data_IF_750220597256
#
_entry.id   IF_750220597256
#
_cell.length_a   1.000
_cell.length_b   1.000
_cell.length_c   1.000
_cell.angle_alpha   90.00
_cell.angle_beta   90.00
_cell.angle_gamma   90.00
#
_symmetry.space_group_name_H-M   'P 1'
#
loop_
_entity.id
_entity.type
_entity.pdbx_description
1 polymer ?
#
# COMPACT_ATOMS: atom_id res chain seq x y z
N UNK A 1 10.10 -17.60 -23.69
CA UNK A 1 8.72 -17.16 -23.46
C UNK A 1 8.50 -17.02 -22.10
N UNK A 2 8.49 -16.34 -21.11
CA UNK A 2 7.61 -17.20 -19.52
C UNK A 2 6.18 -17.38 -20.21
N UNK A 3 5.80 -18.81 -19.47
CA UNK A 3 4.53 -19.19 -19.86
C UNK A 3 3.31 -18.19 -18.77
N UNK A 4 2.63 -17.90 -19.59
CA UNK A 4 1.98 -16.84 -19.40
C UNK A 4 0.74 -17.87 -19.10
N UNK A 5 -0.20 -18.12 -17.71
CA UNK A 5 -1.08 -18.40 -17.35
C UNK A 5 -2.46 -17.90 -17.33
N UNK A 6 -3.16 -17.49 -17.92
CA UNK A 6 -4.04 -16.59 -17.48
C UNK A 6 -5.16 -16.58 -16.93
N UNK A 7 -5.53 -17.70 -16.75
CA UNK A 7 -6.59 -18.27 -15.85
C UNK A 7 -5.83 -18.14 -14.19
N UNK A 8 -4.84 -18.70 -13.80
CA UNK A 8 -3.61 -18.64 -12.70
C UNK A 8 -3.44 -17.25 -12.42
N UNK A 9 -3.31 -15.87 -13.39
CA UNK A 9 -2.64 -14.31 -13.58
C UNK A 9 -4.17 -13.97 -13.22
N UNK A 10 -5.29 -14.53 -13.39
CA UNK A 10 -6.54 -13.73 -13.27
C UNK A 10 -7.27 -14.01 -11.75
N UNK A 11 -7.39 -15.42 -11.45
CA UNK A 11 -7.43 -15.44 -10.00
C UNK A 11 -6.59 -14.73 -9.32
N UNK A 12 -5.32 -14.83 -9.74
CA UNK A 12 -4.19 -14.59 -7.89
C UNK A 12 -4.73 -12.79 -8.35
N UNK A 13 -4.68 -12.03 -9.52
CA UNK A 13 -4.90 -10.59 -9.54
C UNK A 13 -5.91 -10.21 -8.92
N UNK A 14 -7.05 -11.32 -9.03
CA UNK A 14 -8.26 -11.03 -8.51
C UNK A 14 -7.98 -10.72 -6.85
N UNK A 15 -8.03 -11.72 -6.34
CA UNK A 15 -7.11 -12.08 -4.92
C UNK A 15 -6.25 -10.58 -3.87
N UNK A 16 -5.57 -10.41 -4.84
CA UNK A 16 -4.98 -8.73 -4.73
C UNK A 16 -5.98 -7.78 -4.55
N UNK A 17 -6.71 -7.63 -5.58
CA UNK A 17 -7.63 -6.56 -5.40
C UNK A 17 -8.74 -6.59 -4.24
N UNK A 18 -9.20 -7.97 -4.22
CA UNK A 18 -10.09 -8.23 -3.28
C UNK A 18 -9.41 -7.65 -1.98
N UNK A 19 -8.45 -8.01 -1.35
CA UNK A 19 -7.51 -7.44 -0.58
C UNK A 19 -7.41 -5.76 -0.24
N UNK A 20 -7.82 -4.89 -0.98
CA UNK A 20 -8.08 -3.31 -1.03
C UNK A 20 -9.21 -3.22 0.07
N UNK A 21 -10.18 -4.53 -0.05
CA UNK A 21 -11.47 -3.78 0.96
C UNK A 21 -10.85 -4.08 2.85
N UNK A 22 -9.71 -4.95 3.02
CA UNK A 22 -8.94 -5.16 3.98
C UNK A 22 -8.55 -3.88 4.24
N UNK A 23 -7.76 -3.07 3.43
CA UNK A 23 -6.82 -2.02 3.44
C UNK A 23 -8.37 -1.21 4.03
N UNK A 24 -9.49 -0.74 3.48
CA UNK A 24 -10.42 0.07 3.67
C UNK A 24 -10.91 0.07 5.12
N UNK A 25 -11.36 -1.15 5.80
CA UNK A 25 -11.46 -1.66 7.31
C UNK A 25 -10.99 -0.56 7.95
N UNK A 26 -9.38 -0.97 8.28
CA UNK A 26 -8.51 -0.37 8.63
C UNK A 26 -8.44 1.21 8.62
N UNK A 27 -9.08 1.75 7.42
CA UNK A 27 -9.02 3.28 6.74
C UNK A 27 -10.30 3.48 7.62
N UNK A 28 -11.61 3.14 7.99
CA UNK A 28 -13.00 3.05 8.51
C UNK A 28 -12.52 3.13 10.05
N UNK A 29 -11.76 2.01 10.44
CA UNK A 29 -11.18 2.47 12.41
C UNK A 29 -10.23 3.17 12.44
N UNK A 30 -9.34 3.58 11.61
CA UNK A 30 -8.70 5.30 11.53
C UNK A 30 -9.72 6.23 11.84
N UNK A 31 -10.29 6.16 10.81
CA UNK A 31 -11.30 7.85 10.54
C UNK A 31 -12.21 8.00 11.80
N UNK A 32 -12.37 6.75 12.33
CA UNK A 32 -13.34 6.55 13.47
C UNK A 32 -12.62 7.27 14.87
N UNK A 33 -11.22 7.42 14.91
CA UNK A 33 -10.51 7.75 15.96
C UNK A 33 -9.65 8.91 15.81
N UNK A 34 -9.89 9.62 14.47
CA UNK A 34 -9.26 10.65 13.70
C UNK A 34 -7.50 10.61 13.88
N UNK A 35 -7.29 11.72 12.63
CA UNK A 35 -5.71 11.91 12.48
C UNK A 35 -5.68 13.26 12.00
N UNK A 36 -4.58 13.27 11.58
CA UNK A 36 -3.84 14.80 11.73
C UNK A 36 -3.47 14.66 10.07
N UNK A 37 -2.70 13.95 10.02
CA UNK A 37 -1.73 13.71 8.90
C UNK A 37 -1.67 12.42 8.29
N UNK A 38 -0.81 11.47 7.26
CA UNK A 38 -0.79 10.44 6.29
C UNK A 38 0.90 10.15 6.64
N UNK A 39 1.76 9.30 6.94
CA UNK A 39 3.31 9.39 6.19
C UNK A 39 3.47 8.41 5.51
N UNK A 40 4.25 8.24 4.70
CA UNK A 40 4.65 6.65 3.91
C UNK A 40 6.15 6.77 3.95
N UNK A 41 6.20 5.50 4.81
CA UNK A 41 7.46 5.06 5.28
C UNK A 41 8.39 3.77 4.60
N UNK A 42 9.06 3.94 4.26
CA UNK A 42 9.80 2.26 4.09
C UNK A 42 10.89 2.95 3.52
N UNK A 43 11.64 2.00 2.71
CA UNK A 43 13.14 2.01 1.82
C UNK A 43 12.93 0.91 0.48
N UNK A 44 13.69 1.36 -0.34
CA UNK A 44 14.11 0.45 -1.42
C UNK A 44 12.71 0.88 -2.08
N UNK A 45 12.56 -0.34 -3.22
CA UNK A 45 11.57 -0.43 -4.13
C UNK A 45 10.21 0.07 -3.63
N UNK A 46 10.04 -0.46 -2.37
CA UNK A 46 8.78 0.08 -1.53
C UNK A 46 8.64 1.39 -1.18
N UNK A 47 9.39 2.08 -1.22
CA UNK A 47 9.21 4.21 -1.03
C UNK A 47 9.08 4.16 -2.41
N UNK A 48 9.88 3.57 -3.31
CA UNK A 48 9.53 4.33 -4.72
C UNK A 48 7.72 4.19 -5.17
N UNK A 49 7.59 2.92 -4.78
CA UNK A 49 6.32 2.33 -5.07
C UNK A 49 5.36 3.36 -4.45
N UNK A 50 5.80 3.95 -3.04
CA UNK A 50 4.93 4.69 -2.11
C UNK A 50 4.64 6.23 -3.01
N UNK A 51 5.69 6.64 -3.55
CA UNK A 51 5.92 7.77 -4.42
C UNK A 51 4.40 8.43 -4.54
N UNK A 52 4.08 7.80 -5.19
CA UNK A 52 2.70 8.22 -6.25
C UNK A 52 1.74 8.56 -5.43
N UNK A 53 1.46 8.08 -4.14
CA UNK A 53 0.57 8.59 -3.32
C UNK A 53 0.64 9.89 -3.10
N UNK A 54 1.64 10.54 -2.55
CA UNK A 54 2.18 11.76 -2.17
C UNK A 54 1.84 12.63 -3.39
N UNK A 55 1.86 12.56 -5.17
CA UNK A 55 1.78 13.11 -5.82
C UNK A 55 0.11 12.77 -5.81
N UNK A 56 -0.49 11.89 -5.73
CA UNK A 56 -2.15 12.38 -6.11
C UNK A 56 -2.59 13.51 -4.49
N UNK A 57 -2.10 12.86 -3.25
CA UNK A 57 -2.30 13.46 -2.21
C UNK A 57 -2.10 15.44 -2.62
N UNK A 58 -1.32 15.68 -3.18
CA UNK A 58 -1.04 17.02 -3.79
C UNK A 58 -2.87 17.41 -4.45
N UNK A 59 -3.14 16.68 -5.33
CA UNK A 59 -4.04 17.27 -6.34
C UNK A 59 -5.13 17.00 -5.50
N UNK A 60 -5.74 16.10 -4.63
CA UNK A 60 -7.13 15.32 -4.04
C UNK A 60 -7.35 15.52 -2.69
N UNK A 61 -6.09 16.18 -1.95
CA UNK A 61 -6.80 16.35 -0.60
C UNK A 61 -6.52 17.35 0.07
N UNK A 62 -6.48 18.10 1.09
CA UNK A 62 -5.88 18.70 1.97
C UNK A 62 -5.26 18.02 3.41
N UNK A 63 -5.31 16.81 3.14
CA UNK A 63 -4.61 16.01 4.51
C UNK A 63 -3.11 16.29 4.36
N UNK A 64 -2.08 16.59 5.07
CA UNK A 64 -0.73 16.74 4.76
C UNK A 64 -0.14 15.37 4.99
N UNK A 65 0.41 15.06 3.73
CA UNK A 65 0.91 13.38 2.97
C UNK A 65 2.36 13.64 2.72
N UNK A 66 3.13 12.94 3.58
CA UNK A 66 4.57 12.67 3.46
C UNK A 66 5.26 11.57 2.80
N UNK A 67 5.88 11.37 2.10
CA UNK A 67 6.95 9.73 1.80
C UNK A 67 8.09 10.05 2.29
N UNK A 68 8.59 9.21 3.45
CA UNK A 68 9.54 9.49 4.16
C UNK A 68 10.75 8.13 4.00
N UNK A 69 11.74 8.06 3.77
CA UNK A 69 12.77 7.03 4.34
C UNK A 69 12.93 7.15 5.62
N UNK A 70 12.60 5.36 6.40
CA UNK A 70 12.69 4.98 7.34
C UNK A 70 13.68 5.29 8.18
N UNK A 71 15.23 5.01 7.76
CA UNK A 71 16.48 5.42 7.90
C UNK A 71 16.37 6.66 8.21
N UNK A 72 15.49 8.34 7.54
CA UNK A 72 15.88 9.05 7.87
C UNK A 72 15.15 9.77 9.05
N UNK A 73 13.90 9.22 9.16
CA UNK A 73 13.02 9.39 10.42
C UNK A 73 13.32 9.09 11.43
N UNK A 74 14.56 7.89 11.41
CA UNK A 74 14.91 7.44 12.87
C UNK A 74 15.60 8.56 13.49
N UNK A 75 17.04 8.77 12.40
CA UNK A 75 17.73 9.93 12.25
C UNK A 75 17.85 11.67 12.92
N UNK A 76 16.41 11.90 12.32
CA UNK A 76 16.32 13.18 12.26
C UNK A 76 14.85 13.32 12.63
N UNK A 77 14.31 12.69 12.37
CA UNK A 77 12.52 12.84 13.08
C UNK A 77 12.28 13.42 11.78
N UNK A 78 10.66 13.72 12.36
CA UNK A 78 10.04 15.30 11.31
C UNK A 78 9.20 15.76 12.32
N UNK A 79 9.50 17.37 11.81
CA UNK A 79 8.71 17.98 12.68
C UNK A 79 7.17 18.01 12.42
N UNK A 80 6.36 17.11 11.90
CA UNK A 80 4.64 17.21 11.38
C UNK A 80 4.56 15.74 12.04
N UNK A 81 5.41 14.98 12.25
CA UNK A 81 4.95 13.32 12.64
C UNK A 81 4.75 13.18 14.46
N UNK A 82 4.00 12.70 14.64
CA UNK A 82 3.28 12.90 16.36
C UNK A 82 2.49 11.92 16.01
N UNK A 83 1.93 11.41 17.27
CA UNK A 83 0.79 11.22 17.86
C UNK A 83 -0.50 10.77 17.30
N UNK A 84 -1.10 11.76 16.40
CA UNK A 84 -2.26 11.96 15.98
C UNK A 84 -2.01 11.85 14.01
N UNK A 85 -0.43 11.48 13.70
CA UNK A 85 -0.56 11.01 12.62
C UNK A 85 -0.50 9.59 12.37
N UNK A 86 -0.66 9.02 11.27
CA UNK A 86 -1.07 7.50 10.85
C UNK A 86 0.43 7.66 9.54
N UNK A 87 1.45 6.91 9.68
CA UNK A 87 2.36 6.25 9.17
C UNK A 87 2.20 4.73 8.51
N UNK A 88 1.74 4.63 7.63
CA UNK A 88 1.92 3.31 6.33
C UNK A 88 3.26 2.98 6.15
N UNK A 89 3.14 1.91 6.08
CA UNK A 89 4.77 1.06 6.13
C UNK A 89 4.57 -0.42 5.23
N UNK A 90 5.03 -0.59 4.56
CA UNK A 90 5.38 -1.79 3.56
C UNK A 90 6.92 -2.29 3.69
N UNK A 91 6.60 -3.85 4.31
CA UNK A 91 8.41 -5.20 3.88
C UNK A 91 7.45 -6.20 3.83
N UNK A 92 8.10 -6.31 2.55
CA UNK A 92 7.39 -7.84 1.98
C UNK A 92 7.83 -9.21 3.04
N UNK A 93 9.30 -8.66 3.76
CA UNK A 93 9.45 -10.27 4.59
C UNK A 93 9.41 -9.39 5.33
N UNK A 94 9.02 -8.39 6.01
CA UNK A 94 8.93 -7.70 7.42
C UNK A 94 10.14 -7.48 8.40
N UNK A 95 10.90 -7.93 8.01
CA UNK A 95 12.43 -7.93 8.69
C UNK A 95 13.46 -6.57 8.31
N UNK A 96 13.09 -5.76 6.94
CA UNK A 96 14.22 -4.85 6.97
C UNK A 96 14.29 -3.87 8.33
N UNK A 97 15.36 -3.77 8.52
CA UNK A 97 16.34 -3.15 9.65
C UNK A 97 15.88 -1.93 9.92
N UNK A 98 15.72 -1.28 8.80
CA UNK A 98 15.52 0.58 8.92
C UNK A 98 14.09 0.61 8.81
N UNK A 99 13.13 -0.19 8.26
CA UNK A 99 11.57 -0.41 8.45
C UNK A 99 10.74 -1.06 10.40
N UNK A 100 11.85 -2.26 10.65
CA UNK A 100 11.62 -2.32 11.90
C UNK A 100 12.17 -1.47 12.83
N UNK A 101 13.50 -0.57 12.83
CA UNK A 101 13.67 0.27 13.43
C UNK A 101 13.01 1.62 13.53
N UNK A 102 12.02 2.39 12.44
CA UNK A 102 11.16 2.85 12.13
C UNK A 102 10.04 2.62 13.65
N UNK A 103 9.21 1.59 12.76
CA UNK A 103 8.21 1.04 13.45
C UNK A 103 8.38 1.28 15.12
N UNK A 104 9.54 0.57 15.22
CA UNK A 104 9.67 0.20 17.08
C UNK A 104 9.81 2.18 17.59
N UNK A 105 10.61 2.70 16.71
CA UNK A 105 11.08 4.44 17.35
C UNK A 105 9.33 5.23 17.15
N UNK A 106 8.88 4.79 16.21
CA UNK A 106 7.04 5.05 16.32
C UNK A 106 5.99 4.74 17.40
N UNK A 107 6.35 3.89 18.00
CA UNK A 107 5.64 2.65 19.20
C UNK A 107 5.93 3.61 19.99
N UNK A 108 7.02 3.30 20.14
CA UNK A 108 8.19 4.23 21.74
C UNK A 108 7.96 5.81 22.06
N UNK A 109 6.75 6.41 20.97
CA UNK A 109 6.29 7.62 20.64
C UNK A 109 4.84 7.77 20.79
N UNK A 110 4.16 6.40 20.79
CA UNK A 110 2.62 6.57 20.40
C UNK A 110 1.89 6.87 19.28
N UNK A 111 3.04 6.60 18.26
CA UNK A 111 2.72 7.12 16.47
C UNK A 111 1.97 5.48 16.30
N UNK A 112 1.07 5.90 15.17
CA UNK A 112 0.11 4.65 15.03
C UNK A 112 0.42 3.78 13.80
N UNK A 113 0.88 3.01 13.40
CA UNK A 113 1.47 2.08 12.31
C UNK A 113 0.08 1.20 11.49
N UNK A 114 0.43 1.49 10.45
CA UNK A 114 -0.61 0.51 9.56
C UNK A 114 0.73 -0.30 8.90
N UNK A 115 0.93 -1.45 9.09
CA UNK A 115 2.32 -2.45 8.60
C UNK A 115 1.53 -3.51 7.23
N UNK A 116 2.30 -3.39 6.63
CA UNK A 116 1.61 -4.54 5.09
C UNK A 116 3.05 -5.83 4.83
N UNK A 117 2.98 -6.70 5.19
CA UNK A 117 3.84 -7.46 5.75
C UNK A 117 3.36 -8.74 5.09
N UNK A 118 4.31 -10.14 4.74
CA UNK A 118 4.02 -11.40 4.62
C UNK A 118 3.01 -12.23 5.57
N UNK A 119 4.16 -12.09 6.42
CA UNK A 119 3.67 -12.52 7.81
C UNK A 119 3.47 -11.72 8.98
N UNK A 120 2.19 -11.56 9.77
CA UNK A 120 1.84 -10.35 10.94
C UNK A 120 2.84 -10.73 11.67
N UNK A 121 3.43 -11.70 12.05
CA UNK A 121 4.33 -12.23 13.03
C UNK A 121 5.66 -11.81 12.61
N UNK A 122 6.16 -11.32 12.05
CA UNK A 122 7.39 -10.76 11.39
C UNK A 122 7.71 -9.15 12.12
N UNK A 123 8.89 -9.25 12.30
CA UNK A 123 9.38 -7.70 13.19
C UNK A 123 8.39 -6.72 13.21
N UNK A 124 8.17 -6.71 12.07
CA UNK A 124 7.78 -5.14 11.48
C UNK A 124 6.09 -5.25 11.55
N UNK A 125 5.50 -6.94 11.38
CA UNK A 125 4.08 -6.55 11.71
C UNK A 125 3.41 -6.66 12.97
N UNK A 126 4.60 -7.46 14.58
CA UNK A 126 4.00 -7.73 15.57
C UNK A 126 4.61 -6.27 15.97
N UNK A 127 4.86 -5.31 15.42
CA UNK A 127 5.08 -3.80 16.17
C UNK A 127 4.31 -2.28 15.92
N UNK A 128 3.10 -3.22 14.97
CA UNK A 128 2.18 -2.26 14.40
C UNK A 128 1.26 -2.24 14.75
N UNK A 129 0.18 -1.36 14.98
CA UNK A 129 -1.09 -0.76 15.37
C UNK A 129 -2.29 -1.79 14.22
N UNK A 130 -2.22 -1.75 12.96
CA UNK A 130 -2.94 -2.29 12.39
C UNK A 130 -1.58 -3.45 11.47
N UNK A 131 -1.86 -4.64 11.10
CA UNK A 131 -0.95 -5.22 10.55
C UNK A 131 -1.50 -6.22 9.42
N UNK A 132 -1.84 -5.55 7.68
CA UNK A 132 -2.17 -6.53 7.00
C UNK A 132 -1.28 -7.19 5.81
N UNK A 133 -1.53 -8.87 6.11
CA UNK A 133 -1.32 -9.62 5.16
C UNK A 133 -1.29 -8.88 3.77
N UNK A 134 0.28 -9.04 3.21
CA UNK A 134 -0.03 -9.17 1.83
C UNK A 134 -0.39 -10.63 1.06
N UNK A 135 -1.26 -9.95 0.13
CA UNK A 135 -0.98 -11.50 -1.06
C UNK A 135 -0.29 -11.57 -2.21
N UNK A 136 0.57 -12.28 -1.67
CA UNK A 136 1.61 -12.32 -2.56
C UNK A 136 1.55 -13.94 -3.59
N UNK A 137 1.60 -13.70 -5.10
CA UNK A 137 1.69 -14.76 -5.97
C UNK A 137 2.74 -14.47 -7.04
N UNK A 138 3.07 -15.89 -7.40
CA UNK A 138 4.07 -16.05 -8.46
C UNK A 138 3.44 -15.23 -9.46
N UNK A 139 4.28 -13.99 -10.15
CA UNK A 139 3.70 -13.81 -11.98
C UNK A 139 2.58 -12.78 -12.08
N UNK A 140 2.51 -12.16 -10.12
CA UNK A 140 1.43 -10.81 -9.97
C UNK A 140 2.16 -10.06 -9.36
N UNK A 141 2.77 -8.89 -9.49
CA UNK A 141 3.50 -7.50 -9.13
C UNK A 141 2.19 -6.66 -7.93
N UNK A 142 1.36 -6.77 -7.91
CA UNK A 142 0.55 -6.08 -7.25
C UNK A 142 0.04 -6.39 -5.87
N UNK A 143 1.04 -7.14 -5.07
CA UNK A 143 0.79 -7.23 -3.27
C UNK A 143 1.02 -6.24 -2.66
N UNK A 144 0.60 -5.24 -3.07
CA UNK A 144 0.59 -3.96 -1.78
C UNK A 144 -0.98 -3.14 -2.73
N UNK A 145 -1.64 -3.67 -3.45
CA UNK A 145 -2.91 -2.84 -3.77
C UNK A 145 -4.08 -2.84 -2.75
N UNK A 146 -3.54 -3.37 -0.99
CA UNK A 146 -4.42 -3.45 0.36
C UNK A 146 -3.89 -1.70 0.67
N UNK A 147 -2.88 -1.47 0.32
CA UNK A 147 -2.10 0.06 0.58
C UNK A 147 -3.52 1.35 0.03
N UNK A 148 -3.69 0.71 -1.18
CA UNK A 148 -4.72 1.53 -1.99
C UNK A 148 -5.93 1.67 -1.15
N UNK A 149 -6.44 0.54 -0.38
CA UNK A 149 -8.10 0.74 0.06
C UNK A 149 -7.42 1.05 1.44
N UNK A 150 -6.27 1.61 2.24
CA UNK A 150 -5.86 2.19 3.09
C UNK A 150 -6.20 3.77 2.96
N UNK A 151 -5.04 4.04 1.90
CA UNK A 151 -4.77 5.54 1.42
C UNK A 151 -6.31 5.78 1.06
N UNK A 152 -6.61 5.54 -0.30
CA UNK A 152 -7.99 6.17 -0.78
C UNK A 152 -9.29 5.41 0.11
N UNK A 153 -9.20 5.09 1.03
CA UNK A 153 -9.99 4.59 1.69
C UNK A 153 -9.93 5.91 2.98
N UNK A 154 -9.19 6.47 4.04
CA UNK A 154 -9.37 7.37 4.25
C UNK A 154 -9.72 8.78 3.51
N UNK A 155 -8.88 8.98 2.21
CA UNK A 155 -9.51 9.79 1.37
C UNK A 155 -11.30 9.52 1.44
N UNK A 156 -11.26 9.20 0.86
CA UNK A 156 -12.81 8.46 0.75
C UNK A 156 -14.04 9.04 2.35
N UNK A 157 -13.42 8.39 3.68
CA UNK A 157 -13.76 8.71 4.76
C UNK A 157 -13.64 10.20 4.95
N UNK A 158 -12.86 11.21 4.58
CA UNK A 158 -12.51 12.50 4.38
C UNK A 158 -13.80 13.36 3.54
N UNK A 159 -14.35 12.83 2.53
CA UNK A 159 -14.89 13.31 1.61
C UNK A 159 -13.85 13.58 0.12
N UNK A 160 -12.91 13.28 0.49
CA UNK A 160 -11.76 13.93 -0.90
C UNK A 160 -12.00 13.12 -2.02
N UNK A 161 -12.58 11.41 -1.85
CA UNK A 161 -12.44 10.18 -2.79
C UNK A 161 -14.30 9.52 -2.78
N UNK A 162 -15.03 10.61 -3.19
CA UNK A 162 -16.51 9.76 -3.05
C UNK A 162 -16.44 8.53 -4.12
N UNK A 163 -15.34 8.70 -5.17
CA UNK A 163 -15.72 7.03 -5.87
C UNK A 163 -15.06 5.94 -5.41
N UNK A 164 -14.88 5.98 -4.60
CA UNK A 164 -13.63 4.32 -4.01
C UNK A 164 -14.55 2.89 -4.25
N UNK A 165 -15.82 2.84 -4.39
CA UNK A 165 -16.18 2.04 -4.10
C UNK A 165 -16.29 1.26 -5.70
N UNK A 166 -16.83 2.69 -6.65
CA UNK A 166 -16.51 2.12 -8.15
C UNK A 166 -15.19 2.02 -8.39
N UNK A 167 -13.56 2.64 -7.34
CA UNK A 167 -12.78 2.86 -8.05
C UNK A 167 -12.43 1.52 -8.51
N UNK A 168 -12.60 0.51 -6.76
CA UNK A 168 -12.52 -1.20 -6.50
C UNK A 168 -13.13 -2.08 -7.39
N UNK A 169 -14.15 -1.91 -7.88
CA UNK A 169 -15.21 -2.18 -8.67
C UNK A 169 -14.61 -2.23 -10.14
N UNK A 170 -13.88 -0.81 -10.82
CA UNK A 170 -13.30 -0.44 -12.52
C UNK A 170 -12.27 -1.78 -11.93
N UNK A 171 -11.10 -1.69 -11.10
CA UNK A 171 -10.01 -2.40 -10.99
C UNK A 171 -10.59 -3.65 -11.35
N UNK A 172 -11.33 -4.21 -10.54
CA UNK A 172 -11.56 -5.81 -10.52
C UNK A 172 -12.18 -5.76 -12.46
N UNK A 173 -12.86 -5.47 -12.41
CA UNK A 173 -13.92 -5.36 -13.55
C UNK A 173 -12.79 -5.41 -15.31
N UNK A 174 -11.33 -4.45 -15.01
CA UNK A 174 -10.55 -3.92 -15.89
C UNK A 174 -9.09 -4.01 -16.14
N UNK A 175 -8.75 -4.51 -14.80
CA UNK A 175 -7.09 -4.47 -14.86
C UNK A 175 -6.66 -5.68 -15.28
N UNK A 176 -7.10 -6.87 -15.02
CA UNK A 176 -6.90 -7.81 -15.50
C UNK A 176 -7.08 -7.95 -17.19
N UNK A 177 -8.21 -7.76 -17.63
CA UNK A 177 -8.27 -7.61 -19.04
C UNK A 177 -7.20 -7.09 -20.13
N UNK A 178 -6.97 -5.66 -19.25
CA UNK A 178 -6.32 -4.63 -20.07
C UNK A 178 -4.56 -5.46 -19.74
N UNK A 179 -4.26 -5.85 -19.11
CA UNK A 179 -2.68 -6.79 -19.09
C UNK A 179 -2.75 -7.76 -19.95
N UNK A 180 -4.21 -8.65 -19.71
CA UNK A 180 -4.08 -9.97 -20.87
C UNK A 180 -3.88 -9.57 -22.19
N UNK A 181 -4.56 -8.46 -22.84
CA UNK A 181 -4.55 -7.58 -23.92
C UNK A 181 -3.40 -7.18 -24.34
N UNK A 182 -2.55 -6.34 -23.32
CA UNK A 182 -1.25 -5.94 -23.33
C UNK A 182 -0.23 -7.26 -23.65
N UNK A 183 -0.48 -8.07 -22.89
CA UNK A 183 0.25 -9.63 -23.55
C UNK A 183 0.03 -10.11 -24.33
N UNK A 184 -1.41 -10.17 -25.33
CA UNK A 184 -1.24 -10.63 -26.48
C UNK A 184 -0.56 -9.93 -27.79
N UNK A 185 -0.84 -8.73 -27.51
CA UNK A 185 0.24 -7.53 -28.28
C UNK A 185 1.53 -7.78 -28.00
N UNK A 186 1.90 -7.81 -27.04
CA UNK A 186 3.08 -8.39 -27.13
C UNK A 186 3.70 -9.60 -27.81
N UNK A 187 3.07 -10.58 -27.48
CA UNK A 187 3.43 -11.53 -28.50
C UNK A 187 3.31 -12.13 -29.93
N UNK A 188 2.16 -10.77 -30.33
CA UNK A 188 2.55 -11.45 -31.36
C UNK A 188 3.59 -10.69 -32.40
N UNK A 189 3.92 -9.09 -31.55
CA UNK A 189 5.09 -8.42 -31.86
C UNK A 189 6.01 -9.22 -32.14
N UNK A 190 6.45 -9.98 -30.78
CA UNK A 190 7.65 -10.91 -30.59
C UNK A 190 7.67 -12.05 -31.76
N UNK A 191 6.56 -12.59 -31.82
CA UNK A 191 6.19 -13.27 -33.27
C UNK A 191 6.85 -12.52 -34.67
N UNK A 192 7.23 -11.53 -34.51
CA UNK A 192 7.83 -10.57 -35.72
C UNK A 192 9.07 -10.55 -36.10
N UNK A 193 9.67 -10.66 -35.09
CA UNK A 193 11.74 -10.01 -34.51
C UNK A 193 11.98 -11.96 -34.53
#
# INVERSE_FOLDING_TARGET
MLKFDEVDYRTNLNAQIDAIADGKKIADEISQQGFSNIFFVAVGGTIAMMMHFGEIAKQYTKIPVYVEHAAEIVLTGHSQLNKDSIVIMGSKSGDTKETVAAAKWMQERGIRVVSMVIDPKSPLGSQSNWCIPLKVFKGVEYEYLNMFGVFYGLLANNGDFPRFDDFAAQLKAHLADGLVAAQTRFDARAAEI
#
